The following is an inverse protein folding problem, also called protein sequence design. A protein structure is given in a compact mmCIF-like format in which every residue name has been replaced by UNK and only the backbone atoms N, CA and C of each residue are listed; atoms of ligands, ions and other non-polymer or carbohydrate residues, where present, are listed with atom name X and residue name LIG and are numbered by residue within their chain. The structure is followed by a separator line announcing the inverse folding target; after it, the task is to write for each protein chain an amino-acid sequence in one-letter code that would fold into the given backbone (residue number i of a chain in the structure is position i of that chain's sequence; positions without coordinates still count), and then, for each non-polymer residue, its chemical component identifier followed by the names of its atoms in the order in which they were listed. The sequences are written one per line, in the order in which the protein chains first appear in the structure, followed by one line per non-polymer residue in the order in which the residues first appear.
data_IF_001327066035
#
_entry.id   IF_001327066035
#
_cell.length_a   1.000
_cell.length_b   1.000
_cell.length_c   1.000
_cell.angle_alpha   90.00
_cell.angle_beta   90.00
_cell.angle_gamma   90.00
#
_symmetry.space_group_name_H-M   'P 1'
#
loop_
_entity.id
_entity.type
_entity.pdbx_description
1 polymer ?
#
# COMPACT_ATOMS: atom_id res chain seq x y z
N UNK A 1 10.72 10.87 -6.21
CA UNK A 1 9.99 9.58 -5.93
C UNK A 1 10.06 8.78 -5.06
N UNK A 2 9.92 9.45 -3.86
CA UNK A 2 11.24 8.82 -2.45
C UNK A 2 9.88 7.43 -1.80
N UNK A 3 8.77 7.53 -2.08
CA UNK A 3 7.90 6.77 -1.83
C UNK A 3 7.81 5.59 -2.54
N UNK A 4 8.12 5.35 -4.10
CA UNK A 4 8.66 3.91 -4.68
C UNK A 4 10.20 3.43 -4.13
N UNK A 5 11.21 4.43 -3.89
CA UNK A 5 12.02 3.99 -3.08
C UNK A 5 11.90 3.20 -1.80
N UNK A 6 11.37 4.06 -1.39
CA UNK A 6 10.78 3.48 0.65
C UNK A 6 9.85 2.40 0.56
N UNK A 7 9.46 1.88 -0.75
CA UNK A 7 8.03 0.72 -0.21
C UNK A 7 9.55 -0.53 -0.90
N UNK A 8 10.41 -0.35 -2.18
CA UNK A 8 11.08 -0.58 -2.92
C UNK A 8 12.90 -1.51 -1.95
N UNK A 9 12.64 -0.19 -0.88
CA UNK A 9 14.12 -0.34 0.06
C UNK A 9 13.94 -1.00 1.11
N UNK A 10 14.74 -2.43 0.93
CA UNK A 10 14.74 -3.36 2.15
C UNK A 10 15.01 -2.28 3.76
N UNK A 11 14.58 -1.15 4.23
CA UNK A 11 15.18 -0.82 5.19
C UNK A 11 14.82 -1.49 6.39
N UNK A 12 16.13 -1.35 7.41
CA UNK A 12 16.35 -2.08 8.46
C UNK A 12 15.37 -1.79 9.31
N UNK A 13 14.71 -2.80 10.35
CA UNK A 13 13.65 -3.06 11.35
C UNK A 13 13.92 -2.61 12.57
N UNK A 14 13.78 -1.90 13.46
CA UNK A 14 14.74 -1.88 14.50
C UNK A 14 13.24 -2.41 15.75
N UNK A 15 12.57 -3.70 16.23
CA UNK A 15 11.75 -4.42 16.67
C UNK A 15 11.37 -3.46 18.10
N UNK A 16 12.46 -3.54 18.77
CA UNK A 16 12.67 -2.82 19.95
C UNK A 16 12.04 -1.49 20.29
N UNK A 17 12.78 -0.96 19.04
CA UNK A 17 12.13 0.79 19.36
C UNK A 17 10.81 1.06 19.03
N UNK A 18 10.58 0.39 17.41
CA UNK A 18 9.20 0.29 16.85
C UNK A 18 7.92 0.19 18.05
N UNK A 19 8.42 -1.19 18.98
CA UNK A 19 7.69 -1.72 20.07
C UNK A 19 7.85 -0.93 21.59
N UNK A 20 8.70 -0.24 21.83
CA UNK A 20 8.58 1.22 22.53
C UNK A 20 7.71 2.62 22.47
N UNK A 21 8.03 2.46 20.54
CA UNK A 21 6.89 3.79 20.04
C UNK A 21 5.29 3.46 20.12
N UNK A 22 5.23 1.90 19.96
CA UNK A 22 3.75 1.87 20.01
C UNK A 22 2.79 1.80 21.68
N UNK A 23 3.82 1.10 21.70
CA UNK A 23 3.88 1.27 23.85
C UNK A 23 3.62 2.39 24.45
N UNK A 24 3.87 3.80 24.10
CA UNK A 24 4.17 4.92 24.34
C UNK A 24 3.53 5.65 23.71
N UNK A 25 2.28 5.50 22.66
CA UNK A 25 1.86 6.61 21.54
C UNK A 25 1.17 6.95 22.38
N UNK A 26 0.33 8.40 22.18
CA UNK A 26 -0.37 9.36 23.04
C UNK A 26 -1.59 9.01 22.01
N UNK A 27 -2.87 9.14 22.73
CA UNK A 27 -4.08 9.50 21.95
C UNK A 27 -4.00 11.13 21.62
N UNK A 28 -4.50 10.96 20.18
CA UNK A 28 -4.26 12.10 19.61
C UNK A 28 -5.99 12.11 18.65
N UNK A 29 -6.29 14.06 18.60
CA UNK A 29 -7.49 13.68 17.91
C UNK A 29 -7.14 15.06 16.90
N UNK A 30 -5.70 14.97 16.73
CA UNK A 30 -4.94 15.93 15.99
C UNK A 30 -4.29 15.09 14.60
N UNK A 31 -3.74 15.48 13.72
CA UNK A 31 -3.01 14.26 12.82
C UNK A 31 -1.31 14.37 13.71
N UNK A 32 -1.24 14.45 14.74
CA UNK A 32 -0.09 14.40 14.97
C UNK A 32 0.03 12.91 15.75
N UNK A 33 1.37 11.99 15.87
CA UNK A 33 1.56 11.02 16.87
C UNK A 33 2.60 11.10 17.24
N UNK A 34 2.27 11.38 18.91
CA UNK A 34 3.14 11.75 19.87
C UNK A 34 3.33 10.23 20.71
N UNK A 35 4.99 10.14 20.86
CA UNK A 35 5.06 8.79 21.62
C UNK A 35 6.77 9.41 22.13
N UNK A 36 7.07 8.26 22.97
CA UNK A 36 8.18 8.61 23.93
C UNK A 36 9.07 7.39 23.78
N UNK A 37 10.21 7.41 23.06
CA UNK A 37 11.35 6.27 23.07
C UNK A 37 12.58 7.01 23.47
N UNK A 38 13.07 5.81 24.30
CA UNK A 38 15.01 6.26 24.66
C UNK A 38 15.36 7.29 25.16
N UNK A 39 14.01 7.84 26.51
CA UNK A 39 14.40 9.04 26.97
C UNK A 39 13.91 10.10 26.27
N UNK A 40 13.74 10.11 24.74
CA UNK A 40 13.20 11.72 23.79
C UNK A 40 11.51 11.60 23.49
N UNK A 41 11.16 12.73 23.57
CA UNK A 41 9.87 12.42 22.80
C UNK A 41 9.94 12.38 21.26
N UNK A 42 9.13 11.97 20.98
CA UNK A 42 9.20 11.85 19.44
C UNK A 42 7.79 12.60 18.77
N UNK A 43 7.71 13.15 18.19
CA UNK A 43 6.65 14.12 17.65
C UNK A 43 6.17 13.77 15.50
N UNK A 44 5.59 12.99 15.50
CA UNK A 44 5.45 12.24 13.88
C UNK A 44 4.05 13.61 12.78
N UNK A 45 4.43 14.11 12.76
CA UNK A 45 3.93 15.12 11.47
C UNK A 45 3.58 14.77 10.35
N UNK A 46 2.86 14.74 9.20
CA UNK A 46 2.81 14.55 8.22
C UNK A 46 4.06 15.69 7.60
N UNK A 47 4.26 16.80 7.87
CA UNK A 47 5.72 17.14 7.40
C UNK A 47 6.95 16.53 7.74
N UNK A 48 7.47 15.87 8.67
CA UNK A 48 8.67 15.19 9.11
C UNK A 48 8.29 13.71 8.13
N UNK A 49 7.22 13.62 7.96
CA UNK A 49 7.19 11.80 6.77
C UNK A 49 7.18 12.82 6.10
N UNK A 50 6.91 13.57 4.65
CA UNK A 50 6.94 14.58 4.00
C UNK A 50 8.52 14.39 3.84
N UNK A 51 9.68 14.92 4.35
CA UNK A 51 10.79 14.89 4.56
C UNK A 51 11.53 13.78 4.59
N UNK A 52 11.48 12.78 5.52
CA UNK A 52 12.14 11.19 5.38
C UNK A 52 11.33 10.68 4.04
N UNK A 53 10.48 10.52 3.54
CA UNK A 53 10.22 9.68 2.04
C UNK A 53 10.47 10.81 0.74
N UNK A 54 10.96 12.30 1.10
CA UNK A 54 10.89 12.57 0.16
C UNK A 54 9.93 13.22 -1.11
N UNK A 55 8.55 13.44 -0.33
CA UNK A 55 6.65 13.17 -0.87
C UNK A 55 6.69 14.36 -0.59
N UNK A 56 5.64 14.94 -1.65
CA UNK A 56 5.03 16.18 -0.77
C UNK A 56 4.23 16.07 0.19
N UNK A 57 3.73 16.77 1.10
CA UNK A 57 3.02 16.92 1.88
C UNK A 57 1.54 17.95 1.27
N UNK A 58 1.07 17.59 0.42
CA UNK A 58 -0.18 18.09 -0.50
C UNK A 58 -0.97 17.19 -1.13
N UNK A 59 -2.52 17.24 -1.48
CA UNK A 59 -3.61 16.33 -1.88
C UNK A 59 -4.42 16.75 -0.98
N UNK A 60 -5.15 15.60 -1.68
CA UNK A 60 -6.39 15.47 -1.13
C UNK A 60 -6.38 14.71 0.24
N UNK A 61 -6.94 14.75 1.19
CA UNK A 61 -6.53 13.80 2.74
C UNK A 61 -7.81 13.25 3.23
N UNK A 62 -8.93 13.14 2.27
CA UNK A 62 -9.97 12.36 2.57
C UNK A 62 -10.30 12.04 1.25
N UNK A 63 -11.54 10.89 1.00
CA UNK A 63 -11.98 10.38 0.04
C UNK A 63 -13.59 10.69 -0.41
N UNK A 64 -14.05 11.70 0.45
CA UNK A 64 -15.72 12.03 0.76
C UNK A 64 -16.13 12.31 -0.89
N UNK A 65 -15.24 13.35 -1.48
CA UNK A 65 -15.82 13.91 -3.24
C UNK A 65 -16.27 12.47 -3.84
N UNK A 66 -15.18 11.34 -3.89
CA UNK A 66 -15.53 10.47 -4.77
C UNK A 66 -16.84 9.41 -4.13
N UNK A 67 -17.48 9.13 -5.30
CA UNK A 67 -18.72 7.93 -4.93
C UNK A 67 -17.96 6.68 -4.71
N UNK A 68 -18.49 5.89 -4.26
CA UNK A 68 -18.36 4.15 -4.15
C UNK A 68 -18.65 3.65 -5.97
N UNK A 69 -19.63 4.42 -6.43
CA UNK A 69 -19.86 4.21 -8.08
C UNK A 69 -18.83 4.52 -8.45
N UNK A 70 -18.28 5.95 -8.89
CA UNK A 70 -17.66 6.37 -9.28
C UNK A 70 -16.14 6.08 -9.16
N UNK A 71 -15.83 5.40 -7.80
CA UNK A 71 -14.49 4.65 -7.64
C UNK A 71 -14.44 3.28 -8.41
N UNK A 72 -15.72 2.27 -8.36
CA UNK A 72 -16.14 1.05 -8.98
C UNK A 72 -15.65 1.31 -10.62
N UNK A 73 -16.19 2.22 -11.09
CA UNK A 73 -16.79 2.38 -12.56
C UNK A 73 -14.67 2.73 -13.22
N UNK A 74 -13.96 3.72 -11.87
CA UNK A 74 -12.55 3.40 -12.20
C UNK A 74 -11.67 2.44 -12.33
N UNK A 75 -11.92 1.48 -11.44
CA UNK A 75 -11.39 0.47 -10.47
C UNK A 75 -11.78 -0.02 -11.35
N UNK A 76 -12.61 -0.45 -12.54
CA UNK A 76 -12.95 -1.69 -13.14
C UNK A 76 -12.84 -1.59 -14.50
N UNK A 77 -12.61 0.33 -14.90
CA UNK A 77 -12.67 0.39 -16.03
C UNK A 77 -14.09 -0.03 -17.08
N UNK A 78 -14.86 0.00 -16.60
CA UNK A 78 -15.96 0.05 -16.83
C UNK A 78 -17.43 0.86 -16.82
N UNK A 79 -18.03 1.61 -17.71
CA UNK A 79 -19.48 2.48 -17.07
C UNK A 79 -20.24 1.92 -16.28
N UNK A 80 -21.67 2.63 -15.69
CA UNK A 80 -22.66 2.33 -15.34
C UNK A 80 -22.22 0.92 -14.21
N UNK A 81 -21.85 0.88 -13.29
CA UNK A 81 -21.37 -0.47 -12.62
C UNK A 81 -22.64 -0.32 -11.36
N UNK A 82 -22.93 -1.55 -11.11
CA UNK A 82 -23.56 -1.13 -9.77
C UNK A 82 -23.21 -1.10 -8.08
N UNK A 83 -23.38 0.00 -7.56
CA UNK A 83 -22.53 0.30 -6.17
C UNK A 83 -22.92 -1.03 -5.18
N UNK A 84 -23.66 -1.84 -5.20
CA UNK A 84 -23.93 -2.80 -4.67
C UNK A 84 -23.26 -3.96 -4.71
N UNK A 85 -22.91 -4.15 -5.77
CA UNK A 85 -22.07 -5.10 -6.58
C UNK A 85 -20.99 -5.40 -5.17
N UNK A 86 -20.27 -7.11 -5.00
CA UNK A 86 -19.29 -7.47 -4.42
C UNK A 86 -18.00 -7.29 -5.41
N UNK A 87 -17.73 -6.46 -5.16
CA UNK A 87 -15.78 -6.65 -6.21
C UNK A 87 -14.68 -7.14 -5.48
N UNK A 88 -14.11 -7.91 -5.61
CA UNK A 88 -13.01 -8.71 -5.03
C UNK A 88 -12.13 -8.55 -5.92
N UNK A 89 -11.15 -8.46 -5.22
CA UNK A 89 -9.36 -8.01 -6.21
C UNK A 89 -8.91 -8.96 -7.67
N UNK A 90 -9.82 -10.02 -7.69
CA UNK A 90 -9.69 -10.89 -8.89
C UNK A 90 -10.45 -10.10 -10.10
N UNK A 91 -11.62 -9.42 -9.61
CA UNK A 91 -12.39 -8.68 -10.34
C UNK A 91 -11.56 -7.71 -11.82
N UNK A 92 -10.50 -6.68 -10.65
CA UNK A 92 -9.82 -5.98 -11.18
C UNK A 92 -9.28 -5.64 -11.87
N UNK A 93 -8.88 -5.31 -13.20
CA UNK A 93 -7.85 -5.25 -13.92
C UNK A 93 -6.43 -4.78 -13.13
N UNK A 94 -5.24 -5.54 -13.77
CA UNK A 94 -4.64 -5.54 -13.79
C UNK A 94 -3.57 -4.18 -12.76
N UNK A 95 -3.86 -3.43 -13.19
CA UNK A 95 -3.18 -2.14 -12.83
C UNK A 95 -3.87 -1.78 -11.41
N UNK A 96 -5.42 -1.84 -11.49
CA UNK A 96 -6.27 -1.35 -10.39
C UNK A 96 -5.74 -2.25 -9.13
N UNK A 97 -5.49 -3.63 -9.40
CA UNK A 97 -5.14 -4.98 -8.88
C UNK A 97 -4.05 -4.53 -7.90
N UNK A 98 -2.77 -4.04 -9.05
CA UNK A 98 -1.14 -3.76 -8.15
C UNK A 98 -1.64 -2.56 -7.46
N UNK A 99 -2.33 -1.29 -7.80
CA UNK A 99 -2.40 -0.18 -7.21
C UNK A 99 -2.92 -0.66 -5.59
N UNK A 100 -4.34 -1.16 -5.68
CA UNK A 100 -5.12 -2.06 -4.53
C UNK A 100 -3.81 -2.97 -3.65
N UNK A 101 -3.01 -3.82 -4.05
CA UNK A 101 -2.09 -4.44 -3.30
C UNK A 101 -1.01 -3.15 -2.98
N UNK A 102 -0.44 -2.16 -3.40
CA UNK A 102 0.01 -0.86 -2.68
C UNK A 102 -0.44 -0.45 -1.64
N UNK A 103 -2.00 -0.01 -2.26
CA UNK A 103 -2.60 0.61 -0.87
C UNK A 103 -2.32 -0.54 0.23
N UNK A 104 -2.53 -1.60 -0.02
CA UNK A 104 -3.31 -2.64 1.29
C UNK A 104 -2.07 -3.08 1.77
N UNK A 105 -0.43 -2.95 0.98
CA UNK A 105 0.32 -3.87 1.80
C UNK A 105 1.26 -2.80 2.55
N UNK A 106 1.33 -1.70 1.95
CA UNK A 106 2.35 -0.41 2.14
C UNK A 106 2.01 0.82 2.98
N UNK A 107 1.00 1.76 2.40
CA UNK A 107 0.09 2.73 2.14
C UNK A 107 -0.86 2.86 3.71
N UNK A 108 -1.65 1.74 3.32
CA UNK A 108 -2.87 1.27 4.64
C UNK A 108 -2.63 0.09 5.10
N UNK A 109 -1.78 -0.70 5.44
CA UNK A 109 -1.88 -1.74 5.67
C UNK A 109 -3.28 -2.58 5.98
N UNK A 110 -4.09 -3.52 6.40
CA UNK A 110 -4.67 -3.95 6.68
C UNK A 110 -4.61 -5.16 7.20
N UNK A 111 -5.19 -5.62 8.41
CA UNK A 111 -5.10 -7.14 8.32
C UNK A 111 -6.61 -7.66 8.50
N UNK A 112 -6.21 -8.84 8.25
CA UNK A 112 -7.47 -9.66 7.74
C UNK A 112 -7.10 -9.91 6.23
N UNK A 113 -8.50 -10.50 5.96
CA UNK A 113 -8.66 -10.57 4.04
C UNK A 113 -8.18 -9.88 3.36
N UNK A 114 -7.01 -9.94 1.85
CA UNK A 114 -6.58 -9.15 0.95
C UNK A 114 -7.70 -9.19 -0.11
N UNK A 115 -8.89 -10.47 -0.23
CA UNK A 115 -9.46 -10.55 -1.13
C UNK A 115 -10.81 -9.74 -1.27
N UNK A 116 -10.87 -8.41 -0.52
CA UNK A 116 -12.14 -7.90 -0.65
C UNK A 116 -12.11 -6.59 -0.11
N UNK A 117 -11.62 -5.43 -1.16
CA UNK A 117 -11.31 -4.24 -0.69
C UNK A 117 -12.47 -3.75 -0.01
N UNK A 118 -11.66 -2.63 0.60
CA UNK A 118 -12.57 -1.77 1.15
C UNK A 118 -13.22 -0.40 -0.02
N UNK A 119 -14.65 0.48 0.63
CA UNK A 119 -14.89 1.02 0.02
C UNK A 119 -13.33 2.59 0.06
N UNK A 120 -12.89 2.80 0.99
CA UNK A 120 -11.74 3.57 0.89
C UNK A 120 -10.41 2.92 0.34
N UNK A 121 -10.51 1.76 0.16
CA UNK A 121 -9.34 1.05 -0.86
C UNK A 121 -9.56 1.63 -2.55
N UNK A 122 -10.62 1.43 -2.97
CA UNK A 122 -10.98 1.59 -4.02
C UNK A 122 -11.17 2.69 -4.30
N UNK A 123 -11.41 3.73 -3.41
CA UNK A 123 -11.31 5.40 -3.84
C UNK A 123 -9.96 6.01 -3.81
N UNK A 124 -8.96 4.99 -2.83
CA UNK A 124 -7.88 4.92 -3.15
C UNK A 124 -7.17 5.02 -4.46
N UNK A 125 -7.61 3.69 -4.87
CA UNK A 125 -7.32 3.27 -5.91
C UNK A 125 -7.67 3.74 -7.48
N UNK A 126 -9.03 4.18 -7.19
CA UNK A 126 -9.64 5.57 -8.36
C UNK A 126 -9.18 6.67 -8.25
N UNK A 127 -8.30 7.39 -7.15
CA UNK A 127 -7.71 8.47 -6.88
C UNK A 127 -6.59 8.34 -7.86
N UNK A 128 -5.75 7.38 -7.76
CA UNK A 128 -4.37 6.97 -7.70
C UNK A 128 -4.48 6.80 -9.93
N UNK A 129 -5.45 6.29 -10.11
CA UNK A 129 -6.11 6.12 -11.85
C UNK A 129 -6.15 7.48 -12.37
N UNK A 130 -6.76 7.79 -11.60
CA UNK A 130 -7.36 9.74 -12.32
C UNK A 130 -6.59 11.08 -12.10
N UNK A 131 -4.94 10.01 -11.43
CA UNK A 131 -4.12 11.30 -11.10
C UNK A 131 -4.63 12.43 -10.31
N UNK A 132 -5.67 12.12 -9.31
CA UNK A 132 -5.57 12.97 -8.28
C UNK A 132 -4.54 13.15 -6.97
N UNK A 133 -3.83 14.17 -6.73
CA UNK A 133 -3.26 13.98 -5.50
C UNK A 133 -3.44 13.84 -4.73
N UNK A 134 -2.52 12.81 -3.60
CA UNK A 134 -3.18 12.24 -2.66
C UNK A 134 -2.58 12.87 -1.53
N UNK A 135 -2.71 13.41 -0.69
CA UNK A 135 -1.42 13.23 0.69
C UNK A 135 -1.13 12.32 1.54
N UNK A 136 -0.41 11.59 0.89
CA UNK A 136 -0.02 10.29 1.63
C UNK A 136 0.76 10.30 3.02
N UNK A 137 1.42 11.57 3.33
CA UNK A 137 2.07 11.47 4.72
C UNK A 137 0.94 12.00 5.41
N UNK A 138 -0.09 13.01 5.23
CA UNK A 138 -1.17 13.35 6.14
C UNK A 138 -2.11 11.43 6.28
N UNK A 139 -2.46 10.67 5.33
CA UNK A 139 -3.14 9.43 5.26
C UNK A 139 -2.29 8.33 6.56
N UNK A 140 -0.91 8.42 6.29
CA UNK A 140 0.25 7.77 7.01
C UNK A 140 0.17 7.93 8.24
N UNK A 141 0.02 9.34 8.85
CA UNK A 141 0.03 9.30 10.39
C UNK A 141 -1.67 9.33 10.57
N UNK A 142 -2.57 9.52 10.30
CA UNK A 142 -4.02 9.41 10.54
C UNK A 142 -4.11 7.38 10.44
N UNK A 143 -3.73 6.71 9.70
CA UNK A 143 -3.79 5.49 9.94
C UNK A 143 -3.19 4.87 10.74
N UNK A 144 -2.09 5.36 11.30
CA UNK A 144 -1.13 5.10 12.30
C UNK A 144 -1.93 5.21 13.77
N UNK A 145 -2.65 6.63 13.83
CA UNK A 145 -3.24 6.60 15.35
C UNK A 145 -4.80 6.54 15.25
N UNK A 146 -5.07 6.08 13.88
CA UNK A 146 -6.40 5.33 13.93
C UNK A 146 -7.02 4.05 14.69
N UNK A 147 -5.59 3.13 14.66
CA UNK A 147 -5.22 1.64 14.91
C UNK A 147 -3.99 1.24 15.49
N UNK A 148 -3.95 1.85 16.79
CA UNK A 148 -2.07 1.94 17.14
C UNK A 148 -2.02 0.25 18.05
N UNK A 149 -2.88 -0.25 18.32
CA UNK A 149 -2.21 -1.65 18.97
C UNK A 149 -2.19 -2.79 17.84
N UNK A 150 -1.59 -2.33 16.10
CA UNK A 150 -1.64 -3.09 15.39
C UNK A 150 -0.13 -2.92 14.94
N UNK A 151 0.63 -2.19 15.69
CA UNK A 151 2.08 -1.62 15.13
C UNK A 151 2.22 -1.51 13.51
N UNK A 152 1.45 -1.05 12.86
CA UNK A 152 1.41 -0.46 11.63
C UNK A 152 2.59 0.04 11.12
N UNK A 153 3.58 -0.76 10.21
CA UNK A 153 4.61 0.35 9.55
C UNK A 153 6.05 0.29 10.36
N UNK A 154 6.45 -0.92 10.66
CA UNK A 154 7.48 -1.44 11.17
C UNK A 154 9.12 -0.30 10.69
N UNK A 155 8.90 -0.72 9.30
CA UNK A 155 9.83 0.23 8.38
C UNK A 155 9.70 1.45 8.75
N UNK A 156 8.83 1.99 8.55
CA UNK A 156 8.94 3.98 8.41
C UNK A 156 8.79 4.22 9.95
N UNK A 157 8.69 3.70 10.74
CA UNK A 157 8.39 3.94 12.09
C UNK A 157 10.07 3.65 12.82
N UNK A 158 10.52 2.86 11.85
CA UNK A 158 12.30 2.27 12.20
C UNK A 158 13.29 3.40 11.72
N UNK A 159 12.87 3.57 10.35
CA UNK A 159 13.44 5.01 9.65
C UNK A 159 13.40 6.17 10.26
N UNK A 160 12.15 6.64 10.90
CA UNK A 160 11.80 8.36 11.73
C UNK A 160 12.42 8.13 12.86
N UNK A 161 12.71 6.88 13.46
CA UNK A 161 13.69 6.87 14.92
C UNK A 161 14.53 6.55 14.98
N UNK A 162 15.35 6.33 13.34
CA UNK A 162 16.56 6.04 13.24
C UNK A 162 16.96 8.00 12.87
N UNK A 163 16.51 8.45 11.98
CA UNK A 163 16.13 9.86 11.44
C UNK A 163 16.25 11.09 12.60
N UNK A 164 15.39 10.90 13.41
CA UNK A 164 15.21 11.53 14.77
C UNK A 164 16.26 11.55 16.02
N UNK A 165 16.68 10.71 16.22
CA UNK A 165 17.63 10.07 16.91
C UNK A 165 19.02 10.86 16.56
N UNK A 166 19.27 10.16 15.17
CA UNK A 166 20.65 11.09 14.75
C UNK A 166 20.63 12.30 14.80
N UNK A 167 19.25 12.69 14.76
CA UNK A 167 19.43 14.46 14.26
C UNK A 167 19.61 15.14 15.44
N UNK A 168 19.71 14.23 16.94
CA UNK A 168 19.54 14.75 18.04
C UNK A 168 21.25 14.39 18.81
N UNK A 169 21.32 13.66 17.81
CA UNK A 169 23.11 13.38 18.54
C UNK A 169 22.59 11.67 19.35
N UNK A 170 21.72 11.21 19.28
CA UNK A 170 21.58 9.97 20.11
C UNK A 170 21.71 8.57 19.69
N UNK A 171 22.33 8.03 20.43
CA UNK A 171 23.33 6.72 19.77
C UNK A 171 22.34 5.28 20.19
N UNK A 172 22.22 4.64 19.55
CA UNK A 172 21.42 3.64 18.79
C UNK A 172 22.06 2.68 20.63
N UNK A 173 21.40 1.76 21.36
CA UNK A 173 22.02 1.22 22.67
C UNK A 173 22.54 -0.35 21.63
N UNK A 174 24.07 -0.65 22.11
CA UNK A 174 24.53 -1.89 21.43
C UNK A 174 23.84 -3.38 21.78
N UNK A 175 23.12 -2.82 22.30
CA UNK A 175 22.18 -4.58 22.51
C UNK A 175 20.93 -4.43 21.17
N UNK A 176 20.92 -3.21 20.68
CA UNK A 176 19.77 -3.25 19.80
C UNK A 176 19.95 -4.11 18.37
N UNK A 177 18.69 -4.54 18.05
CA UNK A 177 18.66 -5.71 17.39
C UNK A 177 18.15 -4.70 15.81
N UNK A 178 18.68 -5.28 15.13
CA UNK A 178 17.78 -4.98 13.64
C UNK A 178 17.58 -6.48 12.71
N UNK A 179 16.30 -6.30 12.32
CA UNK A 179 15.43 -7.29 11.40
C UNK A 179 15.44 -6.49 9.92
N UNK A 180 15.84 -7.70 8.92
CA UNK A 180 15.29 -7.39 7.68
C UNK A 180 13.94 -7.33 7.37
N UNK A 181 13.23 -6.32 6.59
CA UNK A 181 11.92 -6.74 6.28
C UNK A 181 11.52 -7.78 5.98
N UNK A 182 10.68 -8.64 6.09
CA UNK A 182 9.89 -9.71 5.54
C UNK A 182 9.05 -9.26 4.59
N UNK A 183 9.11 -10.86 3.57
CA UNK A 183 7.88 -10.61 2.20
C UNK A 183 6.34 -9.86 2.95
N UNK A 184 5.78 -9.75 3.95
CA UNK A 184 4.42 -9.12 4.13
C UNK A 184 4.65 -7.47 4.69
N UNK A 185 5.88 -7.11 4.11
CA UNK A 185 6.30 -5.84 4.53
C UNK A 185 6.47 -5.54 3.06
N UNK A 186 7.33 -6.16 2.14
CA UNK A 186 7.08 -5.93 0.89
C UNK A 186 6.37 -6.34 -0.06
N UNK A 187 6.17 -5.20 -1.16
CA UNK A 187 5.18 -5.35 -2.48
C UNK A 187 6.50 -6.90 -3.68
N UNK A 188 6.12 -8.38 -2.98
CA UNK A 188 6.77 -9.16 -3.83
C UNK A 188 6.06 -10.40 -4.29
N UNK A 189 6.30 -11.08 -5.25
CA UNK A 189 6.02 -12.26 -5.89
C UNK A 189 4.98 -12.82 -5.37
N UNK A 190 5.34 -13.16 -3.93
CA UNK A 190 4.18 -14.22 -3.34
C UNK A 190 2.55 -13.14 -2.55
N UNK A 191 3.04 -11.47 -2.48
CA UNK A 191 1.98 -10.31 -2.64
C UNK A 191 1.33 -10.45 -4.11
N UNK A 192 1.93 -10.56 -5.57
CA UNK A 192 1.28 -10.29 -6.34
C UNK A 192 0.91 -11.57 -6.72
N UNK A 193 0.84 -12.96 -6.33
CA UNK A 193 0.36 -14.31 -6.50
C UNK A 193 -0.82 -14.16 -5.72
N UNK A 194 -1.32 -14.07 -4.37
CA UNK A 194 -2.22 -13.62 -3.84
C UNK A 194 -3.05 -12.87 -4.39
N UNK A 195 -2.71 -12.00 -5.01
CA UNK A 195 -3.85 -10.99 -6.24
C UNK A 195 -4.19 -11.89 -7.05
N UNK A 196 -3.71 -12.99 -7.70
CA UNK A 196 -3.87 -13.52 -9.07
C UNK A 196 -3.20 -13.07 -9.97
N UNK A 197 -2.19 -12.52 -9.70
CA UNK A 197 -1.58 -12.01 -10.69
C UNK A 197 -0.18 -13.43 -10.48
N UNK A 198 0.25 -13.37 -12.37
CA UNK A 198 1.37 -14.66 -12.15
C UNK A 198 2.68 -13.92 -13.11
N UNK A 199 3.60 -14.29 -12.98
CA UNK A 199 4.53 -13.94 -14.34
C UNK A 199 4.55 -15.20 -15.25
N UNK A 200 4.03 -14.94 -16.21
CA UNK A 200 3.68 -16.43 -17.52
C UNK A 200 4.69 -15.89 -18.74
N UNK A 201 5.53 -16.42 -19.44
CA UNK A 201 6.11 -16.29 -20.98
C UNK A 201 6.76 -14.51 -20.99
N UNK A 202 6.97 -14.29 -19.95
CA UNK A 202 7.60 -13.01 -19.96
C UNK A 202 6.23 -11.79 -19.68
N UNK A 203 5.38 -12.06 -19.74
CA UNK A 203 4.61 -11.08 -19.12
C UNK A 203 3.48 -11.59 -17.99
N UNK A 204 3.01 -10.34 -17.15
CA UNK A 204 2.27 -10.51 -16.19
C UNK A 204 0.82 -11.03 -16.16
N UNK A 205 0.40 -11.70 -16.00
CA UNK A 205 -0.71 -12.42 -16.69
C UNK A 205 -2.12 -12.96 -15.30
N UNK A 206 -3.31 -12.45 -15.50
CA UNK A 206 -4.23 -12.69 -14.66
C UNK A 206 -3.82 -14.19 -14.08
N UNK A 207 -3.97 -14.81 -13.27
CA UNK A 207 -4.01 -16.10 -12.79
C UNK A 207 -4.97 -16.71 -13.15
N UNK A 208 -5.06 -18.04 -14.47
CA UNK A 208 -6.55 -18.52 -14.82
C UNK A 208 -6.89 -19.29 -13.09
N UNK A 209 -8.09 -18.58 -12.87
CA UNK A 209 -8.75 -19.46 -11.53
C UNK A 209 -8.71 -21.12 -12.45
N UNK A 210 -8.02 -22.19 -11.93
CA UNK A 210 -8.13 -23.55 -12.30
C UNK A 210 -9.75 -23.54 -11.93
N UNK A 211 -11.17 -23.48 -12.85
CA UNK A 211 -12.78 -23.92 -12.71
C UNK A 211 -12.15 -24.73 -11.71
N UNK A 212 -13.20 -24.61 -10.74
CA UNK A 212 -13.76 -25.59 -9.59
C UNK A 212 -14.86 -25.72 -10.50
N UNK A 213 -14.66 -27.00 -10.91
CA UNK A 213 -15.98 -28.00 -11.77
C UNK A 213 -17.31 -27.08 -10.24
N UNK A 214 -18.31 -27.01 -11.22
CA UNK A 214 -19.54 -26.57 -10.22
C UNK A 214 -19.49 -28.18 -9.26
N UNK A 215 -19.21 -28.29 -7.69
CA UNK A 215 -19.78 -29.11 -6.85
C UNK A 215 -21.42 -29.52 -7.27
N UNK A 216 -20.90 -30.48 -7.92
CA UNK A 216 -22.37 -31.07 -7.65
C UNK A 216 -23.07 -31.49 -6.68
N UNK A 217 -24.23 -30.52 -6.50
CA UNK A 217 -25.46 -30.77 -5.16
C UNK A 217 -25.24 -32.13 -4.96
N UNK A 218 -24.66 -32.42 -3.66
CA UNK A 218 -24.55 -33.65 -3.30
C UNK A 218 -24.95 -33.82 -1.65
N UNK A 219 -26.09 -34.37 -1.41
CA UNK A 219 -27.32 -34.18 -0.40
C UNK A 219 -26.43 -33.74 1.34
N UNK A 220 -27.34 -33.76 2.10
CA UNK A 220 -26.61 -33.49 3.71
C UNK A 220 -26.66 -35.17 3.91
N UNK A 221 -25.45 -35.22 4.45
CA UNK A 221 -25.31 -36.28 5.62
C UNK A 221 -24.19 -35.33 6.52
N UNK A 222 -24.60 -35.30 7.95
CA UNK A 222 -24.00 -34.29 9.00
C UNK A 222 -22.64 -35.33 9.60
N UNK A 223 -21.59 -34.38 9.89
CA UNK A 223 -20.52 -34.40 10.14
C UNK A 223 -19.76 -33.15 10.42
N UNK A 224 -19.58 -33.10 11.57
CA UNK A 224 -18.34 -32.27 12.30
C UNK A 224 -16.99 -31.39 11.35
N UNK A 225 -16.62 -30.06 11.61
CA UNK A 225 -15.77 -29.57 11.84
C UNK A 225 -14.62 -29.84 10.37
N UNK A 226 -14.47 -28.04 10.05
CA UNK A 226 -13.44 -27.89 9.90
C UNK A 226 -13.28 -26.34 9.44
N UNK A 227 -13.58 -25.43 10.58
CA UNK A 227 -13.11 -24.41 10.44
C UNK A 227 -11.40 -24.11 10.61
N UNK A 228 -11.08 -23.69 9.60
CA UNK A 228 -9.64 -23.69 9.57
C UNK A 228 -9.38 -21.82 10.21
N UNK A 229 -9.63 -21.92 11.37
CA UNK A 229 -9.15 -21.03 12.02
C UNK A 229 -7.84 -21.19 11.65
N UNK A 230 -7.18 -19.79 10.94
CA UNK A 230 -5.62 -19.34 10.71
C UNK A 230 -5.64 -18.82 12.48
N UNK A 231 -4.92 -19.61 13.68
CA UNK A 231 -5.09 -19.04 15.07
C UNK A 231 -4.60 -18.20 14.99
N UNK A 232 -5.01 -16.52 15.67
CA UNK A 232 -4.59 -15.39 16.07
C UNK A 232 -3.45 -15.64 17.33
N UNK A 233 -2.02 -15.69 16.50
CA UNK A 233 -0.58 -15.42 17.22
C UNK A 233 -1.13 -14.45 18.10
N UNK A 234 -1.04 -14.30 18.53
CA UNK A 234 -0.96 -12.80 19.66
C UNK A 234 0.23 -13.34 19.96
N UNK A 235 1.29 -12.36 19.53
CA UNK A 235 2.63 -12.51 20.55
C UNK A 235 2.25 -11.98 21.77
N UNK A 236 2.10 -13.22 22.77
CA UNK A 236 2.00 -13.04 24.47
C UNK A 236 4.17 -13.74 24.76
N UNK A 237 4.77 -12.56 24.88
CA UNK A 237 5.86 -13.47 24.70
C UNK A 237 6.60 -13.74 26.54
N UNK A 238 5.66 -14.60 26.48
CA UNK A 238 5.95 -15.42 28.46
C UNK A 238 7.12 -16.25 28.06
N UNK A 239 8.16 -16.36 28.46
CA UNK A 239 9.54 -16.84 28.86
C UNK A 239 9.25 -18.28 29.42
N UNK A 240 9.62 -19.20 29.36
CA UNK A 240 10.26 -20.57 29.97
C UNK A 240 10.67 -21.44 29.43
N UNK A 241 11.61 -22.77 30.19
CA UNK A 241 12.49 -22.96 29.34
C UNK A 241 12.65 -24.54 28.63
N UNK A 242 13.83 -24.62 27.95
CA UNK A 242 14.12 -25.52 27.12
C UNK A 242 13.90 -27.06 27.87
N UNK A 243 13.56 -28.00 27.75
CA UNK A 243 13.49 -29.32 28.10
C UNK A 243 13.17 -30.03 25.76
N UNK A 244 14.30 -31.08 25.19
CA UNK A 244 14.12 -31.27 24.51
C UNK A 244 13.33 -33.08 23.98
N UNK A 245 13.80 -33.08 22.51
CA UNK A 245 13.71 -33.93 22.01
C UNK A 245 12.75 -34.41 20.79
N UNK A 246 13.01 -34.03 19.43
CA UNK A 246 13.95 -35.11 18.34
C UNK A 246 13.08 -34.52 17.36
N UNK A 247 13.79 -35.52 16.31
CA UNK A 247 14.12 -35.37 14.85
C UNK A 247 13.39 -34.66 13.77
N UNK A 248 13.32 -34.13 13.15
CA UNK A 248 12.71 -33.70 11.50
C UNK A 248 13.27 -33.22 10.81
N UNK A 249 13.62 -34.05 9.69
CA UNK A 249 14.77 -33.75 8.72
C UNK A 249 14.51 -32.08 7.69
N UNK A 250 14.51 -30.89 7.80
CA UNK A 250 14.44 -30.07 7.38
C UNK A 250 15.60 -29.49 6.26
N UNK A 251 16.00 -29.90 5.26
CA UNK A 251 16.83 -29.99 4.64
C UNK A 251 17.17 -27.94 4.42
N UNK A 252 18.20 -27.56 4.91
CA UNK A 252 18.76 -25.87 4.99
C UNK A 252 18.86 -26.22 3.19
N UNK A 253 18.29 -24.97 2.36
CA UNK A 253 18.26 -24.32 1.34
C UNK A 253 20.08 -24.33 1.40
N UNK A 254 20.34 -24.59 0.27
CA UNK A 254 21.78 -24.00 0.19
C UNK A 254 22.01 -22.85 -0.60
N UNK A 255 23.40 -22.43 0.24
CA UNK A 255 23.61 -20.68 -0.27
C UNK A 255 23.34 -20.20 -1.73
N UNK A 256 23.91 -21.46 -2.44
CA UNK A 256 23.71 -20.86 -4.23
C UNK A 256 22.31 -20.74 -4.66
N UNK A 257 20.89 -21.24 -3.70
CA UNK A 257 19.90 -21.65 -3.85
C UNK A 257 19.34 -19.96 -3.72
N UNK A 258 20.25 -19.60 -2.18
CA UNK A 258 19.51 -18.12 -1.59
C UNK A 258 20.30 -17.13 -2.48
N UNK A 259 21.09 -17.24 -2.87
CA UNK A 259 21.53 -16.20 -3.67
C UNK A 259 20.98 -15.82 -5.28
N UNK A 260 20.66 -17.12 -6.00
CA UNK A 260 19.65 -16.87 -7.09
C UNK A 260 18.46 -16.22 -6.84
N UNK A 261 18.46 -16.91 -5.60
CA UNK A 261 16.23 -16.22 -5.53
C UNK A 261 16.61 -14.58 -4.97
N UNK A 262 17.77 -14.09 -4.30
CA UNK A 262 18.07 -12.60 -4.26
C UNK A 262 17.90 -12.24 -5.68
N UNK A 263 19.03 -12.79 -6.64
CA UNK A 263 18.48 -11.94 -8.15
C UNK A 263 17.92 -11.68 -8.75
N UNK A 264 16.83 -12.94 -8.14
CA UNK A 264 15.84 -12.89 -8.96
C UNK A 264 15.20 -11.84 -8.25
N UNK A 265 15.01 -11.42 -6.99
CA UNK A 265 13.98 -10.85 -6.52
C UNK A 265 14.42 -9.42 -6.46
N UNK A 266 15.69 -9.27 -6.76
CA UNK A 266 16.33 -7.88 -7.15
C UNK A 266 16.07 -7.67 -8.60
N UNK A 267 15.75 -8.23 -9.48
CA UNK A 267 15.33 -8.25 -10.94
C UNK A 267 13.88 -7.60 -10.92
N UNK A 268 13.46 -8.44 -10.27
CA UNK A 268 11.53 -8.27 -10.03
C UNK A 268 11.35 -6.56 -9.25
N UNK A 269 11.92 -6.60 -8.52
CA UNK A 269 12.15 -5.14 -8.02
C UNK A 269 12.45 -4.00 -8.91
N UNK A 270 13.80 -4.36 -9.89
CA UNK A 270 13.80 -2.98 -10.43
C UNK A 270 13.00 -3.28 -11.45
N UNK A 271 12.65 -4.08 -12.14
CA UNK A 271 11.21 -4.67 -13.41
C UNK A 271 9.85 -3.29 -12.74
N UNK A 272 9.34 -3.77 -11.34
CA UNK A 272 8.40 -2.80 -10.78
C UNK A 272 8.37 -1.22 -10.64
N UNK A 273 10.35 -1.37 -10.41
CA UNK A 273 10.35 0.10 -10.59
C UNK A 273 10.82 0.75 -11.75
N UNK A 274 10.76 0.15 -13.10
CA UNK A 274 10.40 0.32 -14.29
C UNK A 274 9.22 0.18 -15.05
N UNK A 275 7.82 -0.27 -14.56
CA UNK A 275 6.81 0.05 -15.22
C UNK A 275 5.93 0.96 -14.21
N UNK A 276 6.40 1.15 -12.93
CA UNK A 276 5.96 2.27 -12.43
C UNK A 276 6.46 3.73 -13.12
N UNK A 277 7.54 3.64 -13.22
CA UNK A 277 8.63 5.12 -14.32
C UNK A 277 7.11 4.83 -15.70
N UNK A 278 6.94 3.96 -16.13
CA UNK A 278 6.45 3.80 -17.22
C UNK A 278 4.71 4.60 -17.51
N UNK A 279 4.23 3.80 -16.12
CA UNK A 279 2.80 4.44 -16.10
C UNK A 279 2.82 5.93 -15.28
N UNK A 280 3.82 6.23 -14.90
CA UNK A 280 4.01 7.57 -14.05
C UNK A 280 4.18 8.46 -15.93
N UNK A 281 4.93 7.80 -17.31
CA UNK A 281 5.00 8.81 -18.13
C UNK A 281 4.04 8.82 -18.86
N UNK A 282 2.94 7.87 -18.94
CA UNK A 282 1.73 7.80 -20.12
C UNK A 282 0.48 8.59 -18.95
N UNK A 283 0.86 8.78 -17.68
CA UNK A 283 -0.34 9.54 -17.13
C UNK A 283 0.26 11.26 -17.00
N UNK A 284 1.79 11.16 -17.03
CA UNK A 284 2.09 12.67 -17.91
C UNK A 284 1.51 12.83 -18.90
N UNK A 285 1.69 11.78 -19.47
CA UNK A 285 1.49 12.48 -21.39
C UNK A 285 0.03 12.64 -21.15
N UNK A 286 -1.14 11.63 -20.24
CA UNK A 286 -2.74 12.02 -20.60
C UNK A 286 -3.08 13.23 -20.22
N UNK A 287 -2.03 14.24 -18.95
CA UNK A 287 -2.73 14.98 -18.44
C UNK A 287 -1.99 16.24 -19.01
N UNK A 288 -0.93 16.36 -20.07
CA UNK A 288 -0.62 17.18 -20.98
C UNK A 288 -1.83 17.28 -21.72
N UNK A 289 -2.03 16.03 -22.68
CA UNK A 289 -3.02 16.04 -23.77
C UNK A 289 -4.56 16.83 -23.01
N UNK A 290 -4.70 16.30 -21.74
CA UNK A 290 -6.09 17.51 -20.85
C UNK A 290 -5.82 18.62 -21.35
N UNK A 291 -4.48 19.08 -21.17
CA UNK A 291 -4.39 20.53 -20.84
C UNK A 291 -4.52 21.18 -22.05
N UNK A 292 -4.03 20.28 -23.23
CA UNK A 292 -4.13 20.73 -24.51
C UNK A 292 -5.47 21.23 -25.04
N UNK A 293 -6.72 20.04 -24.88
CA UNK A 293 -7.31 20.36 -25.01
C UNK A 293 -8.74 21.32 -24.50
N UNK A 294 -8.15 21.42 -23.37
CA UNK A 294 -8.52 22.62 -22.20
C UNK A 294 -8.39 23.79 -23.07
N UNK A 295 -7.10 24.19 -23.25
CA UNK A 295 -6.35 25.14 -23.99
C UNK A 295 -6.91 25.54 -25.72
N UNK A 296 -7.17 24.19 -26.37
CA UNK A 296 -7.53 24.86 -27.67
C UNK A 296 -8.94 24.79 -27.24
N UNK A 297 -9.88 24.54 -26.54
CA UNK A 297 -11.58 24.65 -26.43
C UNK A 297 -11.66 26.43 -25.68
N UNK A 298 -10.16 26.79 -25.11
CA UNK A 298 -10.46 28.36 -24.33
C UNK A 298 -9.98 29.27 -25.82
N UNK A 299 -9.23 28.52 -26.85
CA UNK A 299 -8.72 29.70 -27.83
C UNK A 299 -9.81 29.38 -29.02
N UNK A 300 -10.60 28.45 -29.30
CA UNK A 300 -12.17 28.36 -29.78
C UNK A 300 -13.12 29.28 -29.21
N UNK A 301 -13.12 29.25 -28.35
CA UNK A 301 -13.88 30.55 -27.39
C UNK A 301 -13.56 31.80 -27.73
N UNK A 302 -12.39 32.28 -27.40
CA UNK A 302 -11.49 33.25 -28.13
C UNK A 302 -12.14 33.40 -29.15
N UNK A 303 -11.62 33.11 -30.31
CA UNK A 303 -12.27 33.24 -32.02
C UNK A 303 -13.56 33.67 -31.94
N UNK A 304 -14.27 32.71 -31.41
CA UNK A 304 -15.65 32.83 -31.61
C UNK A 304 -16.37 34.50 -31.06
N UNK A 305 -15.68 34.40 -29.37
CA UNK A 305 -15.60 35.89 -28.93
C UNK A 305 -15.37 37.07 -29.56
N UNK A 306 -14.48 36.80 -30.67
CA UNK A 306 -13.66 37.88 -31.50
C UNK A 306 -14.46 38.03 -33.05
N UNK A 307 -14.64 36.85 -33.79
CA UNK A 307 -15.35 36.78 -34.72
C UNK A 307 -16.59 37.38 -34.92
N UNK A 308 -17.77 36.86 -33.29
CA UNK A 308 -19.13 37.44 -33.23
C UNK A 308 -19.44 38.22 -32.32
N UNK A 309 -18.55 39.50 -32.31
CA UNK A 309 -18.31 40.06 -30.94
C UNK A 309 -20.26 40.82 -30.64
N UNK A 310 -20.41 40.38 -29.20
CA UNK A 310 -21.83 40.56 -28.61
C UNK A 310 -22.41 41.87 -28.89
N UNK A 311 -22.96 42.36 -29.53
CA UNK A 311 -23.30 44.45 -29.41
C UNK A 311 -23.91 44.18 -28.17
N UNK A 312 -23.93 45.56 -27.44
CA UNK A 312 -24.50 45.37 -26.31
C UNK A 312 -25.91 45.73 -26.03
N UNK A 313 -26.72 45.16 -25.33
CA UNK A 313 -27.88 45.60 -25.54
C UNK A 313 -28.58 46.70 -26.20
N UNK A 314 -29.65 47.01 -26.73
CA UNK A 314 -30.00 48.71 -26.73
C UNK A 314 -30.86 49.25 -25.66
N UNK A 315 -30.11 50.48 -25.09
CA UNK A 315 -30.67 51.24 -24.40
C UNK A 315 -32.06 51.57 -24.10
#
# INVERSE_FOLDING_TARGET
MGWLDYICSSHMIYPRLVKKFYANLERSTTCIAKSYVLGTPISITPDLVAEILEIPNEGITNFHDISKRKALEICLEQPNVNPIMNVTSGHLPITSRIILLLVTNSFLPKVGSHTLPSERDLKFVACVKNGTHINLPYLLVNHLLSRPSRCHYPMLISRILSFVLASLNIDLPDDEQSIKPSHRHLVDKAGLRHCGIVFEDGEWVKMRERAREPVREQENVGGDDDDDDEEDDEQQFEVRPNVGSSSGSSSRPTIDTLMARMDVAQADMEFVKGELRQFREEQANIRQGQADIRQGQADILQYLHTAFPQHPPPS
#
